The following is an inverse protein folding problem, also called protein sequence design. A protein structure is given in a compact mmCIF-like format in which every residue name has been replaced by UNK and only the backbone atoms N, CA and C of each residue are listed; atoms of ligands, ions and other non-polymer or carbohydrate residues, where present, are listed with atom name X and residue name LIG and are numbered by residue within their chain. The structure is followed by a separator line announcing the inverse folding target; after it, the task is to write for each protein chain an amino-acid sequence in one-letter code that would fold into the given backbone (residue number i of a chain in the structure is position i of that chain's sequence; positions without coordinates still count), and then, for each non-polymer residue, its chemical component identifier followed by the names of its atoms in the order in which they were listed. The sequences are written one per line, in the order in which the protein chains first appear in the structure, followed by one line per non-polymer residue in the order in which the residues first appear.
data_IF_383826091167
#
_entry.id   IF_383826091167
#
_cell.length_a   1.000
_cell.length_b   1.000
_cell.length_c   1.000
_cell.angle_alpha   90.00
_cell.angle_beta   90.00
_cell.angle_gamma   90.00
#
_symmetry.space_group_name_H-M   'P 1'
#
loop_
_entity.id
_entity.type
_entity.pdbx_description
1 polymer ?
#
# COMPACT_ATOMS: atom_id res chain seq x y z
N UNK A 1 23.86 5.07 7.18
CA UNK A 1 24.27 5.30 6.50
C UNK A 1 23.02 4.95 4.91
N UNK A 2 22.93 5.81 4.22
CA UNK A 2 21.82 6.00 3.16
C UNK A 2 22.38 6.11 1.85
N UNK A 3 21.82 5.54 1.05
CA UNK A 3 21.76 4.79 -0.41
C UNK A 3 21.96 6.23 -1.17
N UNK A 4 21.43 7.79 -0.94
CA UNK A 4 22.14 8.84 -1.54
C UNK A 4 23.36 9.31 -0.56
N UNK A 5 23.94 8.70 0.53
CA UNK A 5 25.13 9.03 0.70
C UNK A 5 26.29 8.10 0.06
N UNK A 6 25.70 6.95 -0.43
CA UNK A 6 26.73 6.43 -1.44
C UNK A 6 27.29 6.79 -2.60
N UNK A 7 28.90 6.86 -2.24
CA UNK A 7 29.98 7.13 -3.40
C UNK A 7 30.45 5.53 -4.44
N UNK A 8 30.67 6.10 -5.43
CA UNK A 8 31.77 5.00 -6.55
C UNK A 8 32.67 4.27 -6.03
N UNK A 9 32.61 3.15 -6.26
CA UNK A 9 34.14 2.33 -6.09
C UNK A 9 34.64 2.21 -4.64
N UNK A 10 33.76 2.87 -3.52
CA UNK A 10 34.27 2.23 -2.30
C UNK A 10 33.36 0.73 -1.81
N UNK A 11 33.98 0.32 -0.90
CA UNK A 11 33.57 -1.07 -0.61
C UNK A 11 32.94 -0.34 0.82
N UNK A 12 31.78 -0.68 1.53
CA UNK A 12 31.24 -0.66 2.75
C UNK A 12 30.25 -2.16 3.16
N UNK A 13 29.91 -1.75 4.44
CA UNK A 13 28.78 -2.66 5.06
C UNK A 13 27.73 -1.94 5.12
N UNK A 14 26.33 -2.01 4.39
CA UNK A 14 25.29 -1.33 5.00
C UNK A 14 23.92 -2.63 5.42
N UNK A 15 23.14 -2.26 5.96
CA UNK A 15 22.08 -2.47 5.87
C UNK A 15 20.70 -2.46 5.18
N UNK A 16 20.28 -3.13 4.39
CA UNK A 16 19.16 -3.14 3.25
C UNK A 16 18.00 -3.89 3.58
N UNK A 17 16.63 -3.62 3.51
CA UNK A 17 15.83 -4.05 3.05
C UNK A 17 15.27 -4.71 1.92
N UNK A 18 15.40 -6.34 1.52
CA UNK A 18 15.18 -6.79 0.68
C UNK A 18 13.47 -6.77 0.01
N UNK A 19 13.47 -5.84 -1.19
CA UNK A 19 12.40 -5.85 -1.76
C UNK A 19 12.13 -7.06 -2.82
N UNK A 20 13.09 -7.20 -3.35
CA UNK A 20 12.83 -7.91 -4.30
C UNK A 20 13.77 -9.08 -4.89
N UNK A 21 14.37 -10.24 -5.16
CA UNK A 21 15.03 -11.37 -5.08
C UNK A 21 14.17 -12.26 -6.38
N UNK A 22 15.78 -12.33 -7.32
CA UNK A 22 15.23 -12.91 -8.43
C UNK A 22 16.49 -13.52 -8.49
N UNK A 23 16.68 -15.16 -8.88
CA UNK A 23 17.99 -15.48 -9.81
C UNK A 23 17.65 -15.94 -10.59
N UNK A 24 19.08 -15.43 -11.59
CA UNK A 24 18.76 -15.73 -13.24
C UNK A 24 20.70 -16.23 -13.52
N UNK A 25 20.27 -16.59 -14.65
CA UNK A 25 21.76 -17.57 -15.31
C UNK A 25 22.57 -16.56 -16.66
N UNK A 26 23.33 -16.01 -16.26
CA UNK A 26 24.00 -15.53 -17.23
C UNK A 26 24.11 -16.30 -18.62
N UNK A 27 24.86 -15.90 -19.80
CA UNK A 27 25.14 -16.63 -21.15
C UNK A 27 26.03 -17.64 -20.98
N UNK A 28 27.02 -17.70 -19.73
CA UNK A 28 27.61 -19.05 -19.51
C UNK A 28 26.97 -20.08 -18.27
N UNK A 29 25.79 -19.89 -18.47
CA UNK A 29 25.22 -20.47 -17.35
C UNK A 29 25.46 -20.68 -15.84
N UNK A 30 26.10 -19.52 -15.67
CA UNK A 30 26.77 -19.22 -14.26
C UNK A 30 25.48 -18.63 -13.37
N UNK A 31 25.18 -19.13 -12.10
CA UNK A 31 23.94 -18.78 -11.45
C UNK A 31 24.23 -17.56 -11.05
N UNK A 32 23.57 -15.97 -10.88
CA UNK A 32 23.31 -14.88 -10.26
C UNK A 32 22.10 -14.10 -9.52
N UNK A 33 22.31 -13.38 -8.45
CA UNK A 33 21.10 -13.14 -7.91
C UNK A 33 21.05 -11.41 -7.79
N UNK A 34 19.71 -11.69 -8.67
CA UNK A 34 19.14 -9.59 -8.55
C UNK A 34 18.26 -9.44 -7.23
N UNK A 35 18.58 -8.58 -6.55
CA UNK A 35 18.53 -7.75 -6.09
C UNK A 35 17.55 -6.28 -6.02
N UNK A 36 16.60 -6.17 -5.24
CA UNK A 36 15.93 -4.86 -5.14
C UNK A 36 16.21 -4.90 -3.74
N UNK A 37 16.79 -3.77 -3.34
CA UNK A 37 16.75 -2.89 -1.83
C UNK A 37 16.33 -1.83 -1.68
N UNK A 38 16.07 -1.60 -0.63
CA UNK A 38 15.65 -0.51 0.25
C UNK A 38 16.43 -0.13 1.04
N UNK A 39 16.57 1.29 1.99
CA UNK A 39 16.76 2.16 2.94
C UNK A 39 15.67 2.88 3.98
N UNK A 40 14.43 2.53 3.11
CA UNK A 40 13.36 3.32 3.65
C UNK A 40 13.07 4.48 2.71
N UNK A 41 14.10 4.90 2.08
CA UNK A 41 13.97 6.60 1.57
C UNK A 41 14.00 6.38 0.10
N UNK A 42 14.98 5.68 -0.05
CA UNK A 42 15.45 4.86 -1.75
C UNK A 42 15.45 3.40 -1.80
N UNK A 43 15.33 3.41 -3.13
CA UNK A 43 15.41 1.94 -3.98
C UNK A 43 16.97 2.15 -4.58
N UNK A 44 17.91 0.38 -4.26
CA UNK A 44 18.71 0.25 -5.56
C UNK A 44 18.78 -0.98 -5.72
N UNK A 45 19.44 -1.39 -6.74
CA UNK A 45 19.38 -2.17 -7.72
C UNK A 45 20.60 -3.19 -6.95
N UNK A 46 20.88 -4.18 -7.08
CA UNK A 46 22.41 -5.60 -6.24
C UNK A 46 21.99 -6.45 -7.13
N UNK A 47 23.57 -6.71 -7.74
CA UNK A 47 23.83 -8.18 -8.33
C UNK A 47 24.60 -8.88 -7.13
N UNK A 48 24.20 -10.19 -7.33
CA UNK A 48 25.36 -11.24 -6.61
C UNK A 48 25.86 -12.31 -7.26
N UNK A 49 27.00 -11.93 -7.91
CA UNK A 49 27.18 -13.20 -8.81
C UNK A 49 27.82 -14.27 -8.38
N UNK A 50 28.03 -15.73 -9.37
CA UNK A 50 28.13 -16.75 -8.94
C UNK A 50 28.04 -17.36 -7.87
N UNK A 51 26.57 -17.18 -7.54
CA UNK A 51 25.24 -17.73 -6.46
C UNK A 51 24.12 -17.83 -6.61
N UNK A 52 24.30 -18.92 -6.38
CA UNK A 52 22.49 -19.82 -6.39
C UNK A 52 21.98 -19.47 -5.04
N UNK A 53 21.01 -19.20 -5.19
CA UNK A 53 19.76 -19.28 -3.91
C UNK A 53 19.92 -20.06 -2.86
N UNK A 54 19.85 -21.07 -3.12
CA UNK A 54 20.39 -22.21 -2.14
C UNK A 54 21.40 -22.29 -1.32
N UNK A 55 22.46 -21.24 -1.61
CA UNK A 55 23.71 -21.22 -0.91
C UNK A 55 23.26 -19.85 0.01
N UNK A 56 22.50 -19.13 0.08
CA UNK A 56 21.95 -18.14 0.76
C UNK A 56 21.30 -18.37 2.26
N UNK A 57 22.02 -18.10 3.38
CA UNK A 57 21.32 -18.01 4.48
C UNK A 57 19.26 -17.68 4.64
N UNK A 58 18.97 -18.93 4.78
CA UNK A 58 17.61 -18.46 5.05
C UNK A 58 16.88 -17.63 5.34
N UNK A 59 17.69 -16.64 5.80
CA UNK A 59 16.94 -15.50 6.27
C UNK A 59 17.48 -13.97 5.41
N UNK A 60 18.15 -13.52 4.09
CA UNK A 60 18.14 -13.91 2.84
C UNK A 60 17.28 -13.93 1.94
N UNK A 61 16.16 -13.37 2.07
CA UNK A 61 14.62 -13.22 1.39
C UNK A 61 14.13 -11.81 1.29
N UNK A 62 13.08 -11.69 0.31
CA UNK A 62 12.04 -10.68 0.41
C UNK A 62 11.75 -10.65 1.72
N UNK A 63 11.21 -9.49 1.96
CA UNK A 63 10.62 -8.76 3.12
C UNK A 63 11.67 -8.58 4.64
N UNK A 64 12.97 -9.29 4.79
CA UNK A 64 13.95 -9.20 5.54
C UNK A 64 15.11 -8.31 5.34
N UNK A 65 15.38 -7.68 6.62
CA UNK A 65 16.93 -6.34 6.47
C UNK A 65 18.07 -7.40 6.58
N UNK A 66 19.03 -7.49 5.60
CA UNK A 66 20.15 -8.21 5.72
C UNK A 66 21.36 -7.26 5.63
N UNK A 67 22.40 -7.67 6.43
CA UNK A 67 23.98 -7.12 5.90
C UNK A 67 24.29 -7.51 5.08
N UNK A 68 24.36 -6.14 4.29
CA UNK A 68 25.23 -6.46 2.87
C UNK A 68 26.75 -5.87 2.44
N UNK A 69 27.83 -6.63 2.22
CA UNK A 69 28.55 -5.56 1.63
C UNK A 69 28.83 -6.02 0.28
N UNK A 70 29.00 -4.52 0.29
CA UNK A 70 29.13 -4.32 -1.30
C UNK A 70 30.03 -3.33 -1.99
N UNK A 71 29.89 -3.13 -2.86
CA UNK A 71 30.97 -2.07 -3.96
C UNK A 71 30.10 -0.94 -5.15
N UNK A 72 29.98 0.17 -5.05
CA UNK A 72 29.04 0.76 -5.60
C UNK A 72 29.34 0.45 -7.12
N UNK A 73 28.92 0.06 -8.32
CA UNK A 73 29.37 0.62 -9.40
C UNK A 73 28.19 1.41 -10.45
N UNK A 74 29.09 2.06 -11.34
CA UNK A 74 27.94 3.02 -12.55
C UNK A 74 27.55 1.52 -13.49
N UNK A 75 26.09 1.36 -14.00
CA UNK A 75 26.14 0.63 -14.34
C UNK A 75 25.06 1.06 -15.47
N UNK A 76 25.58 1.66 -16.77
CA UNK A 76 24.39 2.30 -17.97
C UNK A 76 23.86 3.53 -17.25
N UNK A 77 24.76 4.35 -16.79
CA UNK A 77 23.93 5.60 -15.97
C UNK A 77 23.55 5.75 -14.43
N UNK A 78 23.02 4.21 -13.76
CA UNK A 78 22.66 3.95 -12.36
C UNK A 78 23.58 3.56 -11.87
N UNK A 79 23.26 3.74 -10.76
CA UNK A 79 24.29 3.48 -9.24
C UNK A 79 23.61 1.82 -9.12
N UNK A 80 24.78 1.03 -8.89
CA UNK A 80 24.21 -0.43 -8.56
C UNK A 80 24.91 -1.12 -7.94
N UNK A 81 24.40 -1.80 -7.24
CA UNK A 81 25.43 -2.59 -5.83
C UNK A 81 25.98 -4.30 -6.23
N UNK A 82 27.50 -4.12 -6.63
CA UNK A 82 28.08 -5.52 -6.84
C UNK A 82 27.83 -5.93 -5.21
N UNK A 83 27.51 -6.94 -5.24
CA UNK A 83 27.47 -8.13 -3.60
C UNK A 83 28.44 -8.93 -3.54
N UNK A 84 29.04 -8.48 -2.65
CA UNK A 84 30.20 -9.72 -2.31
C UNK A 84 30.02 -10.84 -1.26
N UNK A 85 29.12 -10.18 0.04
CA UNK A 85 28.70 -11.23 0.86
C UNK A 85 27.47 -10.34 1.51
N UNK A 86 26.29 -11.61 1.90
CA UNK A 86 25.50 -10.77 2.78
C UNK A 86 24.81 -12.32 3.95
N UNK A 87 24.17 -11.26 4.71
CA UNK A 87 23.65 -12.10 5.89
C UNK A 87 22.29 -11.34 6.75
N UNK A 88 21.59 -11.90 7.05
CA UNK A 88 20.16 -11.28 7.55
C UNK A 88 20.74 -10.82 8.95
N UNK A 89 20.36 -9.62 9.51
CA UNK A 89 19.90 -8.86 10.62
C UNK A 89 20.13 -9.49 12.11
N UNK A 90 20.67 -9.95 13.09
CA UNK A 90 20.08 -10.40 14.33
C UNK A 90 19.81 -8.94 14.87
N UNK A 91 19.78 -9.69 16.80
CA UNK A 91 19.23 -9.11 17.02
C UNK A 91 20.64 -8.33 17.53
N UNK A 92 21.56 -8.69 17.91
CA UNK A 92 22.90 -7.79 18.16
C UNK A 92 23.23 -6.89 17.15
N UNK A 93 22.69 -6.78 16.24
CA UNK A 93 22.83 -5.32 14.77
C UNK A 93 21.98 -4.39 15.55
N UNK A 94 20.97 -4.38 16.38
CA UNK A 94 20.30 -3.16 16.98
C UNK A 94 19.69 -2.14 15.77
N UNK A 95 19.35 -3.10 14.58
CA UNK A 95 18.67 -2.52 13.47
C UNK A 95 17.06 -2.11 13.94
N UNK A 96 16.48 -0.98 13.84
CA UNK A 96 15.36 -1.25 14.09
C UNK A 96 14.73 -1.21 12.40
N UNK A 97 13.53 -1.79 12.12
CA UNK A 97 13.04 -1.73 11.10
C UNK A 97 12.39 -0.67 10.46
N UNK A 98 11.46 0.44 11.55
CA UNK A 98 10.93 1.24 11.23
C UNK A 98 11.97 2.08 9.91
N UNK A 99 13.19 1.89 10.16
CA UNK A 99 14.13 2.77 9.20
C UNK A 99 14.50 2.44 8.61
N UNK A 100 13.66 1.38 7.61
CA UNK A 100 14.25 0.83 6.83
C UNK A 100 12.92 0.46 5.70
N UNK A 101 11.30 1.05 6.34
CA UNK A 101 10.29 0.99 5.43
C UNK A 101 9.58 2.10 5.30
N UNK A 102 9.14 2.56 4.36
CA UNK A 102 8.49 3.95 4.03
C UNK A 102 6.43 3.31 4.94
N UNK A 103 6.71 4.52 5.60
CA UNK A 103 5.00 4.08 6.81
C UNK A 103 4.61 5.51 6.07
N UNK A 104 3.22 5.97 6.92
CA UNK A 104 2.63 6.67 6.64
C UNK A 104 2.68 7.86 6.86
N UNK A 105 2.86 9.65 7.19
CA UNK A 105 3.00 10.01 7.83
C UNK A 105 2.24 10.38 9.08
N UNK A 106 0.86 9.42 9.30
CA UNK A 106 0.59 9.41 10.45
C UNK A 106 0.13 8.63 11.11
N UNK A 107 0.44 8.14 12.43
CA UNK A 107 0.56 6.62 13.21
C UNK A 107 -1.01 5.88 12.65
N UNK A 108 -0.78 4.97 12.59
CA UNK A 108 -1.72 3.72 12.21
C UNK A 108 -2.82 3.78 13.35
N UNK A 109 -2.30 3.78 14.96
CA UNK A 109 -2.99 3.68 15.88
C UNK A 109 -3.64 4.93 16.21
N UNK A 110 -3.65 5.82 15.64
CA UNK A 110 -4.34 6.98 15.98
C UNK A 110 -5.16 7.22 14.49
N UNK A 111 -5.40 6.93 13.70
CA UNK A 111 -6.25 6.93 12.45
C UNK A 111 -7.12 5.71 12.68
N UNK A 112 -7.04 4.65 13.67
CA UNK A 112 -7.82 3.75 13.70
C UNK A 112 -8.69 4.29 14.65
N UNK A 113 -8.19 4.56 15.47
CA UNK A 113 -9.10 4.93 17.09
C UNK A 113 -10.09 6.13 16.35
N UNK A 114 -9.47 7.12 15.73
CA UNK A 114 -10.48 8.28 15.15
C UNK A 114 -11.66 7.26 14.28
N UNK A 115 -11.30 6.52 13.03
CA UNK A 115 -12.37 6.19 12.38
C UNK A 115 -13.58 5.44 13.77
N UNK A 116 -12.55 4.58 14.19
CA UNK A 116 -13.40 3.72 15.43
C UNK A 116 -14.56 4.59 16.18
N UNK A 117 -13.88 5.72 16.64
CA UNK A 117 -14.64 6.74 17.64
C UNK A 117 -15.77 6.99 16.82
N UNK A 118 -15.38 7.90 15.41
CA UNK A 118 -16.64 8.21 14.94
C UNK A 118 -17.67 7.48 14.38
N UNK A 119 -17.53 6.05 14.17
CA UNK A 119 -18.14 4.98 14.41
C UNK A 119 -19.56 4.55 15.71
N UNK A 120 -18.17 4.84 16.36
CA UNK A 120 -19.63 4.98 18.20
C UNK A 120 -20.61 5.66 17.63
N UNK A 121 -20.23 6.88 17.26
CA UNK A 121 -21.28 7.94 17.38
C UNK A 121 -22.52 7.81 16.02
N UNK A 122 -22.48 6.63 15.36
CA UNK A 122 -23.95 6.52 14.11
C UNK A 122 -24.33 5.72 14.97
N UNK A 123 -26.11 6.36 14.74
CA UNK A 123 -27.36 6.66 14.88
C UNK A 123 -28.16 5.42 14.23
N UNK A 124 -27.40 4.72 12.94
CA UNK A 124 -27.80 3.95 12.62
C UNK A 124 -26.91 2.54 13.07
N UNK A 125 -27.43 1.73 14.04
CA UNK A 125 -27.06 0.59 14.61
C UNK A 125 -26.69 -0.61 13.69
N UNK A 126 -26.97 -0.48 12.87
CA UNK A 126 -27.12 -1.87 11.65
C UNK A 126 -26.09 -1.32 11.36
N UNK A 127 -25.39 -0.32 10.54
CA UNK A 127 -24.37 0.05 10.10
C UNK A 127 -23.31 0.38 11.24
N UNK A 128 -23.26 0.81 12.18
CA UNK A 128 -22.46 0.82 13.46
C UNK A 128 -21.78 -0.33 13.71
N UNK A 129 -22.68 -1.58 13.93
CA UNK A 129 -22.27 -3.42 14.18
C UNK A 129 -21.76 -3.15 13.31
N UNK A 130 -21.89 -3.57 11.91
CA UNK A 130 -21.03 -3.87 10.74
C UNK A 130 -19.65 -3.46 11.02
N UNK A 131 -19.65 -2.06 10.71
CA UNK A 131 -18.48 -1.24 10.62
C UNK A 131 -17.60 -1.60 11.49
N UNK A 132 -17.86 -1.44 12.93
CA UNK A 132 -17.35 -2.18 14.39
C UNK A 132 -16.59 -3.05 14.17
N UNK A 133 -17.39 -4.11 13.75
CA UNK A 133 -17.44 -5.65 13.39
C UNK A 133 -15.93 -5.67 12.52
N UNK A 134 -15.85 -5.18 11.26
CA UNK A 134 -15.61 -5.54 10.43
C UNK A 134 -13.60 -4.55 10.68
N UNK A 135 -13.98 -3.50 11.26
CA UNK A 135 -12.92 -2.86 11.78
C UNK A 135 -12.26 -3.49 12.98
N UNK A 136 -12.42 -3.84 14.24
CA UNK A 136 -12.54 -4.91 14.68
C UNK A 136 -11.62 -5.46 14.68
N UNK A 137 -11.86 -6.80 13.87
CA UNK A 137 -11.47 -8.14 13.23
C UNK A 137 -10.32 -8.45 12.67
N UNK A 138 -10.38 -7.01 11.80
CA UNK A 138 -9.23 -6.88 10.86
C UNK A 138 -7.72 -5.81 11.40
N UNK A 139 -8.29 -5.63 12.50
CA UNK A 139 -7.63 -3.75 13.39
C UNK A 139 -6.16 -4.50 12.95
N UNK A 140 -5.47 -5.65 13.56
CA UNK A 140 -4.20 -6.61 13.34
C UNK A 140 -3.20 -6.26 11.98
N UNK A 141 -4.10 -6.51 10.76
CA UNK A 141 -4.13 -6.14 10.04
C UNK A 141 -4.08 -4.69 8.58
N UNK A 142 -5.11 -4.13 9.49
CA UNK A 142 -5.34 -2.52 8.86
C UNK A 142 -4.15 -1.83 9.74
N UNK A 143 -3.45 -2.00 10.80
CA UNK A 143 -2.35 -1.08 10.96
C UNK A 143 -0.57 -1.32 10.18
N UNK A 144 -0.84 -2.33 9.69
CA UNK A 144 0.38 -2.68 8.86
C UNK A 144 0.26 -2.86 7.04
N UNK A 145 -0.99 -2.98 6.82
CA UNK A 145 -1.34 -3.45 5.62
C UNK A 145 -1.35 -2.06 4.55
N UNK A 146 -0.37 -2.54 3.15
CA UNK A 146 -0.47 -1.42 1.81
C UNK A 146 -1.81 -1.13 1.39
N UNK A 147 -2.02 -0.65 0.67
CA UNK A 147 -3.30 -0.43 -0.50
C UNK A 147 -3.02 -1.06 -1.62
N UNK A 148 -1.76 -1.25 -1.87
CA UNK A 148 -1.46 -1.75 -2.69
C UNK A 148 -0.11 -2.69 -3.17
N UNK A 149 0.22 -3.56 -3.73
CA UNK A 149 1.21 -4.00 -4.38
C UNK A 149 2.27 -3.24 -4.86
N UNK A 150 1.97 -2.19 -5.43
CA UNK A 150 2.75 -1.13 -6.12
C UNK A 150 2.94 0.32 -6.77
N UNK A 151 1.24 -0.01 -6.57
CA UNK A 151 1.02 2.06 -7.00
C UNK A 151 -0.16 2.65 -5.65
N UNK A 152 0.13 3.90 -5.64
CA UNK A 152 -0.68 4.57 -4.81
C UNK A 152 -0.54 4.20 -3.22
N UNK A 153 -0.18 4.08 -2.18
CA UNK A 153 -0.14 4.01 -0.79
C UNK A 153 0.50 2.52 -0.86
N UNK A 154 1.72 1.93 -1.60
CA UNK A 154 2.42 1.11 -1.21
C UNK A 154 3.21 1.27 -0.25
N UNK A 155 2.91 1.43 0.60
CA UNK A 155 3.39 1.70 2.51
C UNK A 155 3.31 0.83 3.25
N UNK A 156 3.83 0.94 4.42
CA UNK A 156 3.41 0.27 5.60
C UNK A 156 2.26 0.96 6.50
N UNK A 157 1.31 0.90 6.67
CA UNK A 157 -0.17 0.73 6.95
C UNK A 157 -0.86 2.05 5.83
N UNK A 158 -0.13 1.58 4.79
CA UNK A 158 -0.80 2.40 2.82
C UNK A 158 -2.59 2.16 3.45
N UNK A 159 -2.97 1.58 3.83
CA UNK A 159 -4.39 0.94 3.73
C UNK A 159 -5.23 1.56 4.57
N UNK A 160 -5.50 1.77 5.97
CA UNK A 160 -5.65 2.57 6.77
C UNK A 160 -5.66 4.35 5.93
N UNK A 161 -4.62 4.48 5.82
CA UNK A 161 -4.07 5.32 5.86
C UNK A 161 -4.74 6.21 4.59
N UNK A 162 -5.08 5.69 3.54
CA UNK A 162 -5.37 5.82 2.33
C UNK A 162 -7.27 6.07 2.62
N UNK A 163 -7.77 4.97 3.30
CA UNK A 163 -9.14 5.15 3.98
C UNK A 163 -9.71 6.41 5.00
N UNK A 164 -8.44 6.57 5.55
CA UNK A 164 -8.23 8.07 6.73
C UNK A 164 -8.10 9.10 5.55
N UNK A 165 -7.69 9.38 4.71
CA UNK A 165 -7.94 10.23 4.04
C UNK A 165 -9.30 10.53 3.03
N UNK A 166 -9.76 9.81 2.55
CA UNK A 166 -11.06 9.82 2.06
C UNK A 166 -11.82 9.82 2.96
N UNK A 167 -12.34 9.48 4.08
CA UNK A 167 -13.05 9.68 5.53
C UNK A 167 -12.97 11.20 5.74
N UNK A 168 -12.09 12.00 6.40
CA UNK A 168 -11.80 13.33 6.36
C UNK A 168 -12.11 14.02 5.12
N UNK A 169 -12.34 14.32 3.28
CA UNK A 169 -12.88 14.39 2.48
C UNK A 169 -14.48 14.27 2.23
N UNK A 170 -14.86 13.00 3.19
CA UNK A 170 -15.43 12.14 2.74
C UNK A 170 -16.53 12.85 4.06
N UNK A 171 -16.81 13.32 5.09
CA UNK A 171 -16.89 14.09 6.42
C UNK A 171 -17.30 15.75 5.29
N UNK A 172 -16.45 16.37 4.88
CA UNK A 172 -16.35 17.34 4.43
C UNK A 172 -17.76 17.29 2.97
N UNK A 173 -17.49 16.46 2.49
CA UNK A 173 -18.54 15.93 1.18
C UNK A 173 -19.56 15.98 1.95
N UNK A 174 -20.05 15.40 3.28
CA UNK A 174 -21.43 15.38 3.72
C UNK A 174 -21.72 16.22 4.45
N UNK A 175 -21.19 17.29 5.03
CA UNK A 175 -21.96 18.55 5.36
C UNK A 175 -22.24 19.57 4.42
N UNK A 176 -21.92 19.46 3.00
CA UNK A 176 -21.86 20.59 1.91
C UNK A 176 -23.23 19.59 1.09
N UNK A 177 -23.44 18.28 0.90
CA UNK A 177 -24.41 17.92 0.51
C UNK A 177 -25.42 16.74 1.24
N UNK A 178 -25.63 17.48 3.09
CA UNK A 178 -26.18 17.15 3.38
C UNK A 178 -27.71 16.37 3.51
N UNK A 179 -28.30 17.03 2.84
CA UNK A 179 -29.80 16.85 2.17
C UNK A 179 -30.47 15.45 1.16
N UNK A 180 -28.91 15.69 0.49
CA UNK A 180 -29.01 14.82 -0.31
C UNK A 180 -28.37 12.89 -0.28
N UNK A 181 -27.28 12.93 0.61
CA UNK A 181 -26.63 11.94 1.13
C UNK A 181 -27.18 11.07 2.81
N UNK A 182 -27.37 9.78 2.62
CA UNK A 182 -26.74 9.41 3.68
C UNK A 182 -25.46 9.41 4.50
N UNK A 183 -25.12 10.39 5.62
CA UNK A 183 -23.52 10.76 5.92
C UNK A 183 -23.21 8.99 6.65
N UNK A 184 -23.72 8.17 7.12
CA UNK A 184 -23.63 7.18 8.35
C UNK A 184 -23.31 5.86 6.77
N UNK A 185 -24.52 5.97 5.98
CA UNK A 185 -23.39 4.46 4.52
C UNK A 185 -22.51 5.42 4.00
N UNK A 186 -22.01 6.75 3.51
CA UNK A 186 -20.90 6.99 2.47
C UNK A 186 -19.71 6.96 3.21
N UNK A 187 -19.48 6.82 4.91
CA UNK A 187 -18.67 7.09 5.58
C UNK A 187 -18.51 5.37 6.03
N UNK A 188 -19.28 4.57 5.79
CA UNK A 188 -19.72 2.73 6.12
C UNK A 188 -18.81 2.90 4.76
N UNK A 189 -19.10 2.49 3.58
CA UNK A 189 -18.89 2.53 2.24
C UNK A 189 -17.70 2.72 2.37
N UNK A 190 -17.39 3.74 2.63
CA UNK A 190 -15.52 4.86 2.29
C UNK A 190 -14.63 3.74 3.58
N UNK A 191 -14.95 3.63 4.58
CA UNK A 191 -14.15 2.62 5.50
C UNK A 191 -14.21 1.31 5.29
N UNK A 192 -15.05 0.83 4.34
CA UNK A 192 -14.95 -0.65 3.96
C UNK A 192 -14.46 -1.17 2.62
N UNK A 193 -14.97 -0.06 1.58
CA UNK A 193 -14.89 -0.33 0.29
C UNK A 193 -13.55 -1.58 -0.50
N UNK A 194 -12.27 -1.11 0.66
CA UNK A 194 -11.27 -1.80 0.17
C UNK A 194 -10.48 -3.10 1.43
N UNK A 195 -11.47 -3.07 2.21
CA UNK A 195 -11.38 -4.48 3.43
C UNK A 195 -10.82 -5.43 3.03
N UNK A 196 -11.67 -5.72 1.57
CA UNK A 196 -11.16 -7.43 0.98
C UNK A 196 -9.73 -7.19 0.67
N UNK A 197 -8.62 -6.13 0.56
CA UNK A 197 -7.34 -6.12 0.41
C UNK A 197 -6.59 -6.81 1.33
N UNK A 198 -7.20 -7.44 2.57
CA UNK A 198 -6.42 -8.20 3.76
C UNK A 198 -6.43 -9.39 3.35
N UNK A 199 -7.44 -9.72 2.68
CA UNK A 199 -7.85 -11.23 1.64
C UNK A 199 -6.88 -10.95 0.37
N UNK A 200 -7.12 -10.45 -0.38
CA UNK A 200 -6.19 -10.27 -1.34
C UNK A 200 -4.84 -10.08 -1.71
N UNK A 201 -4.66 -9.37 -0.36
CA UNK A 201 -2.64 -9.19 -0.57
C UNK A 201 -1.94 -10.14 0.75
N UNK A 202 -0.87 -10.57 -0.14
CA UNK A 202 0.15 -11.45 1.11
C UNK A 202 0.87 -10.71 1.47
N UNK A 203 0.98 -9.67 2.41
CA UNK A 203 1.56 -8.61 3.03
C UNK A 203 2.18 -9.57 4.19
N UNK A 204 4.16 -8.91 4.83
CA UNK A 204 4.32 -9.18 5.72
C UNK A 204 3.98 -8.02 6.63
N UNK A 205 4.28 -8.12 7.94
CA UNK A 205 3.92 -7.17 9.16
C UNK A 205 5.05 -5.71 8.69
N UNK A 206 6.15 -6.11 7.69
CA UNK A 206 6.67 -4.86 7.22
C UNK A 206 5.80 -3.95 6.00
N UNK A 207 4.78 -4.07 5.86
CA UNK A 207 3.86 -3.94 4.70
C UNK A 207 4.16 -3.72 3.14
N UNK A 208 5.18 -5.20 3.19
CA UNK A 208 5.51 -5.32 1.93
C UNK A 208 4.49 -6.77 1.18
N UNK A 209 4.39 -6.30 0.63
CA UNK A 209 3.34 -7.69 -0.74
C UNK A 209 4.64 -8.16 -0.93
N UNK A 210 4.74 -9.54 -0.98
CA UNK A 210 5.15 -10.83 -1.68
C UNK A 210 4.68 -10.85 -2.79
N UNK A 211 2.83 -11.43 -3.14
CA UNK A 211 2.47 -11.48 -3.88
C UNK A 211 1.08 -11.51 -3.69
N UNK A 212 0.23 -12.11 -4.67
CA UNK A 212 -1.25 -11.53 -4.56
C UNK A 212 -1.59 -12.93 -3.84
N UNK A 213 -2.39 -13.33 -2.85
CA UNK A 213 -2.80 -14.97 -2.13
C UNK A 213 -4.06 -15.40 -3.85
N UNK A 214 -4.08 -16.83 -3.41
CA UNK A 214 -4.76 -17.46 -4.14
C UNK A 214 -5.96 -16.84 -4.50
N UNK A 215 -6.72 -16.65 -3.50
CA UNK A 215 -8.06 -16.16 -3.37
C UNK A 215 -8.11 -14.66 -3.91
N UNK A 216 -7.01 -14.02 -3.90
CA UNK A 216 -6.64 -12.38 -4.61
C UNK A 216 -6.58 -12.62 -5.61
N UNK A 217 -5.93 -13.63 -6.56
CA UNK A 217 -5.90 -14.22 -8.28
C UNK A 217 -6.87 -14.15 -8.45
N UNK A 218 -7.56 -15.09 -7.68
CA UNK A 218 -8.75 -15.66 -8.71
C UNK A 218 -9.90 -14.78 -8.47
N UNK A 219 -10.12 -13.63 -6.88
CA UNK A 219 -11.48 -13.33 -6.82
C UNK A 219 -10.80 -11.93 -6.70
N UNK A 220 -9.87 -11.12 -5.84
CA UNK A 220 -9.97 -9.53 -5.89
C UNK A 220 -10.66 -9.33 -4.68
N UNK A 221 -10.46 -8.15 -4.22
CA UNK A 221 -10.66 -7.53 -3.00
C UNK A 221 -12.12 -7.16 -3.09
N UNK A 222 -12.73 -7.21 -4.37
CA UNK A 222 -14.01 -6.65 -4.45
C UNK A 222 -15.15 -7.67 -4.08
N UNK A 223 -14.55 -9.02 -4.84
CA UNK A 223 -15.25 -9.82 -4.44
C UNK A 223 -15.52 -10.31 -2.56
N UNK A 224 -13.83 -10.27 -2.38
CA UNK A 224 -13.55 -10.56 -0.80
C UNK A 224 -14.10 -9.89 0.22
N UNK A 225 -14.32 -8.31 -0.19
CA UNK A 225 -15.17 -7.64 0.43
C UNK A 225 -16.56 -8.19 0.68
N UNK A 226 -17.25 -7.91 -0.64
CA UNK A 226 -18.54 -8.52 -0.19
C UNK A 226 -18.66 -9.75 0.12
N UNK A 227 -18.46 -10.80 0.62
CA UNK A 227 -17.84 -11.84 0.94
C UNK A 227 -17.70 -11.74 2.23
N UNK A 228 -16.86 -10.95 3.05
CA UNK A 228 -16.62 -9.96 4.08
C UNK A 228 -18.08 -9.55 4.86
N UNK A 229 -18.67 -8.93 4.38
CA UNK A 229 -19.89 -7.80 4.43
C UNK A 229 -21.29 -9.00 4.78
N UNK A 230 -20.61 -9.84 3.77
CA UNK A 230 -22.35 -10.85 3.74
C UNK A 230 -21.94 -11.97 5.37
N UNK A 231 -20.63 -12.13 5.50
CA UNK A 231 -20.33 -13.23 6.33
C UNK A 231 -20.66 -12.19 8.00
N UNK A 232 -20.55 -10.67 7.84
CA UNK A 232 -20.46 -10.38 9.28
C UNK A 232 -22.18 -9.82 9.30
N UNK A 233 -23.05 -9.83 8.15
CA UNK A 233 -23.86 -9.55 8.18
C UNK A 233 -25.22 -10.32 8.66
N UNK A 234 -25.12 -11.73 8.23
CA UNK A 234 -25.57 -13.05 8.78
C UNK A 234 -25.51 -13.15 10.18
N UNK A 235 -24.10 -13.34 10.77
CA UNK A 235 -23.88 -13.30 11.93
C UNK A 235 -24.46 -12.38 13.05
N UNK A 236 -24.78 -10.75 12.08
CA UNK A 236 -25.26 -9.71 13.27
C UNK A 236 -26.39 -9.80 13.13
N UNK A 237 -27.45 -10.58 12.18
CA UNK A 237 -28.91 -10.50 11.91
C UNK A 237 -28.94 -8.98 11.24
N UNK A 238 -28.28 -8.59 10.26
CA UNK A 238 -28.22 -7.41 9.87
C UNK A 238 -29.54 -7.06 8.87
N UNK A 239 -30.32 -6.09 8.94
CA UNK A 239 -31.35 -5.74 7.76
C UNK A 239 -30.43 -6.23 5.84
N UNK A 240 -31.64 -6.81 5.30
CA UNK A 240 -31.13 -7.16 3.77
C UNK A 240 -30.99 -5.85 3.10
N UNK A 241 -31.56 -4.67 3.66
CA UNK A 241 -31.65 -3.43 2.47
C UNK A 241 -29.60 -2.72 3.15
N UNK A 242 -29.66 -3.06 4.37
CA UNK A 242 -28.54 -2.58 4.66
C UNK A 242 -26.61 -3.11 4.38
N UNK A 243 -27.51 -4.27 4.36
CA UNK A 243 -26.29 -5.15 3.75
C UNK A 243 -26.03 -5.17 2.17
N UNK A 244 -27.74 -5.17 1.76
CA UNK A 244 -27.20 -4.47 -0.41
C UNK A 244 -26.35 -3.11 -0.36
N UNK A 245 -26.80 -2.13 0.00
CA UNK A 245 -26.46 -1.06 0.12
C UNK A 245 -24.63 -0.89 0.25
N UNK A 246 -24.04 -2.22 1.39
CA UNK A 246 -22.86 -2.07 1.84
C UNK A 246 -21.88 -2.79 0.64
N UNK A 247 -22.79 -3.26 0.01
CA UNK A 247 -22.03 -4.14 -0.76
C UNK A 247 -22.14 -3.59 -2.16
N UNK A 248 -22.94 -2.52 -2.48
CA UNK A 248 -23.37 -1.88 -3.59
C UNK A 248 -22.23 -0.78 -3.69
N UNK A 249 -21.97 -0.38 -2.49
CA UNK A 249 -20.79 0.73 -2.30
C UNK A 249 -19.22 0.00 -2.86
N UNK A 250 -19.45 -1.45 -2.29
CA UNK A 250 -17.87 -2.24 -2.55
C UNK A 250 -17.85 -2.19 -4.41
N UNK A 251 -19.33 -2.85 -4.33
CA UNK A 251 -19.15 -3.57 -6.10
C UNK A 251 -18.51 -2.87 -6.97
N UNK A 252 -19.03 -0.78 -6.58
CA UNK A 252 -19.25 0.02 -7.31
C UNK A 252 -18.26 1.09 -7.47
N UNK A 253 -17.18 1.14 -6.19
CA UNK A 253 -16.28 1.96 -6.28
C UNK A 253 -15.28 2.34 -7.24
N UNK A 254 -15.11 1.74 -8.13
CA UNK A 254 -14.10 1.65 -9.35
C UNK A 254 -14.55 2.43 -10.37
N UNK A 255 -16.46 2.57 -10.44
CA UNK A 255 -17.03 3.45 -11.28
C UNK A 255 -17.10 2.61 -12.51
N UNK A 256 -16.08 2.92 -13.20
CA UNK A 256 -16.49 1.96 -14.92
C UNK A 256 -15.78 0.74 -14.77
N UNK A 257 -16.81 0.15 -15.64
CA UNK A 257 -16.28 -1.67 -15.85
C UNK A 257 -14.62 -1.83 -16.53
N UNK A 258 -14.68 -0.60 -17.42
CA UNK A 258 -13.11 -0.70 -17.48
C UNK A 258 -11.96 -0.54 -16.98
N UNK A 259 -12.17 0.14 -15.59
CA UNK A 259 -11.61 -0.03 -14.18
C UNK A 259 -11.67 -1.21 -13.36
N UNK A 260 -12.67 -2.13 -14.00
CA UNK A 260 -12.38 -3.19 -13.19
C UNK A 260 -13.83 -3.33 -12.35
N UNK A 261 -14.56 -2.10 -12.09
CA UNK A 261 -16.06 -2.58 -11.33
C UNK A 261 -17.18 -3.45 -12.02
N UNK A 262 -17.49 -4.05 -11.12
CA UNK A 262 -18.29 -4.97 -11.34
C UNK A 262 -19.91 -4.21 -11.60
N UNK A 263 -20.18 -2.94 -11.26
CA UNK A 263 -20.98 -2.04 -11.00
C UNK A 263 -20.71 -1.14 -11.06
N UNK A 264 -21.74 0.17 -11.96
CA UNK A 264 -21.89 1.71 -11.97
C UNK A 264 -22.24 1.99 -10.18
N UNK A 265 -21.47 3.29 -9.90
CA UNK A 265 -22.39 3.95 -8.80
C UNK A 265 -23.96 4.32 -8.96
N UNK A 266 -24.88 3.70 -8.24
CA UNK A 266 -26.00 3.84 -8.45
C UNK A 266 -26.90 4.72 -7.60
N UNK A 267 -25.94 4.88 -6.06
CA UNK A 267 -26.46 5.85 -5.18
C UNK A 267 -25.76 6.84 -4.93
N UNK A 268 -26.12 8.35 -4.84
CA UNK A 268 -24.60 9.03 -4.45
C UNK A 268 -23.81 9.02 -3.66
N UNK A 269 -24.12 8.14 -2.71
CA UNK A 269 -22.77 8.00 -1.56
C UNK A 269 -21.72 7.02 -2.61
N UNK A 270 -22.22 5.99 -3.05
CA UNK A 270 -21.72 5.68 -4.09
C UNK A 270 -20.86 6.29 -5.30
N UNK A 271 -21.48 7.20 -5.65
CA UNK A 271 -21.20 7.87 -6.80
C UNK A 271 -19.97 8.98 -6.28
N UNK A 272 -19.78 9.24 -4.79
CA UNK A 272 -18.93 10.46 -3.94
C UNK A 272 -18.08 9.19 -3.47
N UNK A 273 -18.10 7.89 -2.74
CA UNK A 273 -17.01 7.38 -2.75
C UNK A 273 -16.01 7.00 -3.68
N UNK A 274 -16.42 6.62 -5.00
CA UNK A 274 -15.69 6.70 -6.22
C UNK A 274 -14.89 7.46 -6.81
N UNK A 275 -15.44 8.40 -6.90
CA UNK A 275 -14.48 10.20 -6.88
C UNK A 275 -13.72 10.47 -5.81
N UNK A 276 -14.08 10.01 -4.24
CA UNK A 276 -12.44 10.74 -3.50
C UNK A 276 -11.81 9.77 -3.53
N UNK A 277 -12.07 7.94 -3.80
CA UNK A 277 -11.10 7.15 -4.35
C UNK A 277 -10.08 7.63 -5.36
N UNK A 278 -10.64 8.21 -6.43
CA UNK A 278 -10.23 8.69 -7.71
C UNK A 278 -9.39 9.48 -7.40
N UNK A 279 -9.73 10.74 -6.83
CA UNK A 279 -9.03 11.81 -5.73
C UNK A 279 -7.82 11.07 -4.98
N UNK A 280 -7.89 10.41 -3.98
CA UNK A 280 -7.25 10.08 -2.69
C UNK A 280 -5.82 9.90 -3.63
N UNK A 281 -6.14 8.39 -4.77
CA UNK A 281 -5.15 7.98 -5.64
C UNK A 281 -4.42 8.97 -6.67
N UNK A 282 -5.16 9.54 -7.01
CA UNK A 282 -4.20 11.28 -8.28
C UNK A 282 -3.16 11.78 -7.13
N UNK A 283 -3.73 12.09 -6.23
CA UNK A 283 -3.02 13.45 -5.04
C UNK A 283 -1.99 12.56 -4.81
N UNK A 284 -1.95 11.45 -3.82
CA UNK A 284 -0.96 10.63 -3.50
C UNK A 284 0.31 10.54 -4.43
N UNK A 285 0.17 10.17 -5.67
CA UNK A 285 0.54 9.92 -6.85
C UNK A 285 1.31 11.08 -7.21
N UNK A 286 0.91 12.30 -7.05
CA UNK A 286 1.51 13.85 -7.47
C UNK A 286 2.63 13.75 -6.38
N UNK A 287 1.99 13.71 -4.96
CA UNK A 287 2.99 13.54 -3.41
C UNK A 287 3.81 13.10 -3.91
N UNK A 288 4.43 11.55 -4.13
CA UNK A 288 5.17 11.05 -4.60
C UNK A 288 6.41 11.53 -5.99
N UNK A 289 5.65 12.06 -6.84
CA UNK A 289 6.18 12.54 -7.89
C UNK A 289 7.21 13.71 -7.68
N UNK A 290 6.30 14.45 -6.82
CA UNK A 290 6.36 15.91 -6.68
C UNK A 290 7.59 15.74 -5.49
N UNK A 291 7.80 14.70 -4.16
CA UNK A 291 8.26 14.78 -3.29
C UNK A 291 10.45 14.82 -3.81
N UNK A 292 10.56 14.50 -4.88
CA UNK A 292 12.07 14.50 -5.47
C UNK A 292 12.03 15.39 -6.57
N UNK A 293 11.16 16.01 -6.82
CA UNK A 293 11.09 17.37 -7.59
C UNK A 293 11.66 18.53 -7.39
N UNK A 294 12.10 19.25 -8.12
CA UNK A 294 13.12 20.93 -7.07
C UNK A 294 11.36 21.63 -7.69
N UNK A 295 11.69 22.71 -6.94
CA UNK A 295 10.65 24.00 -7.28
C UNK A 295 10.78 24.54 -8.96
N UNK A 296 9.97 24.49 -9.59
CA UNK A 296 9.69 25.54 -11.10
C UNK A 296 10.36 24.19 -12.16
N UNK A 297 10.39 23.06 -11.36
CA UNK A 297 10.72 21.80 -12.18
C UNK A 297 9.74 21.03 -12.93
N UNK A 298 10.04 20.23 -13.64
CA UNK A 298 8.80 18.83 -13.74
C UNK A 298 9.78 17.52 -13.26
N UNK A 299 8.45 16.93 -12.89
CA UNK A 299 8.89 15.40 -12.94
C UNK A 299 9.28 14.44 -14.40
N UNK A 300 9.40 13.25 -13.92
CA UNK A 300 9.47 12.12 -14.72
C UNK A 300 7.85 12.13 -14.94
N UNK A 301 7.65 11.34 -16.35
CA UNK A 301 6.14 11.08 -16.44
C UNK A 301 5.89 9.98 -15.68
N UNK A 302 4.59 10.55 -15.67
CA UNK A 302 3.75 9.37 -14.32
C UNK A 302 2.73 8.71 -15.57
N UNK A 303 3.19 7.18 -15.95
CA UNK A 303 1.96 6.78 -16.44
C UNK A 303 0.51 6.64 -15.85
N UNK A 304 0.84 6.20 -14.37
CA UNK A 304 -1.12 5.77 -14.31
C UNK A 304 -1.60 7.15 -14.21
N UNK A 305 -1.06 8.17 -14.38
CA UNK A 305 -1.70 9.99 -14.54
C UNK A 305 -1.71 10.32 -16.12
N UNK A 306 -1.83 9.57 -16.91
CA UNK A 306 -1.75 9.42 -18.16
C UNK A 306 -0.40 9.86 -19.11
N UNK A 307 0.29 9.47 -18.34
CA UNK A 307 1.76 9.61 -19.24
C UNK A 307 2.35 11.15 -19.33
N UNK A 308 2.15 11.80 -18.35
CA UNK A 308 1.98 13.18 -17.92
C UNK A 308 3.52 13.96 -17.12
N UNK A 309 4.21 14.83 -17.78
CA UNK A 309 4.80 15.08 -16.74
C UNK A 309 4.60 16.05 -15.72
N UNK A 310 4.69 16.28 -13.86
CA UNK A 310 3.95 17.04 -13.21
C UNK A 310 4.77 18.01 -12.71
N UNK A 311 4.64 19.40 -13.02
CA UNK A 311 4.74 20.48 -12.37
C UNK A 311 5.00 20.99 -11.04
N UNK A 312 5.99 21.15 -9.86
CA UNK A 312 6.46 21.47 -8.84
C UNK A 312 6.57 22.95 -8.64
N UNK A 313 5.16 23.93 -8.41
CA UNK A 313 4.74 24.94 -8.29
C UNK A 313 6.01 25.76 -7.25
N UNK A 314 5.97 26.78 -7.20
CA UNK A 314 7.11 28.02 -6.40
C UNK A 314 6.27 28.93 -5.65
N UNK A 315 4.86 28.31 -5.49
CA UNK A 315 3.71 29.54 -5.50
C UNK A 315 3.73 29.57 -3.96
N UNK A 316 3.77 30.44 -2.69
CA UNK A 316 3.20 30.62 -0.96
C UNK A 316 2.46 30.80 -0.94
#
# INVERSE_FOLDING_TARGET
MKIKDLTANASFDIFLLVKEMEEDVTRNNDPYIKFLFSDGENDIHGIMWSVSSEKLGKGVRPGKIIKVRSTVRNYKDNLQLNITNCRAAEEKDSVDINDFIKGTPLKPEDMFCQLFQEVENFHNEDLKNIVEKLLADNKDKLIYYPAAKKVHHAVRGGLLYHVYRMFENAKSMASVYKQHINRELLLSGIILHDIGKVKELDSSELGIVEDYSKEGKLLGHIVEGVIMIHDAADKLGTPQEVELLLKHMIVSHHGLEENGSPKKPMTIEAEILHYLDEIDASVYQFEEALANTREGHFSDKQFFLGNVQLYKNNLS
#
